data_IF_661192824626
#
_entry.id   IF_661192824626
#
_cell.length_a   1.000
_cell.length_b   1.000
_cell.length_c   1.000
_cell.angle_alpha   90.00
_cell.angle_beta   90.00
_cell.angle_gamma   90.00
#
_symmetry.space_group_name_H-M   'P 1'
#
loop_
_entity.id
_entity.type
_entity.pdbx_description
1 polymer ?
#
# COMPACT_ATOMS: atom_id res chain seq x y z
N UNK A 1 -4.80 -1.48 4.24
CA UNK A 1 -5.07 -0.24 4.19
C UNK A 1 -5.75 0.31 5.42
N UNK A 2 -4.56 1.07 6.31
CA UNK A 2 -5.20 1.54 7.71
C UNK A 2 -4.33 2.95 7.30
N UNK A 3 -5.23 4.32 8.19
CA UNK A 3 -5.12 5.68 8.42
C UNK A 3 -5.81 6.29 9.21
N UNK A 4 -4.78 7.46 9.71
CA UNK A 4 -4.70 7.55 11.11
C UNK A 4 -4.69 8.80 11.67
N UNK A 5 -5.47 9.77 11.98
CA UNK A 5 -5.45 10.59 13.12
C UNK A 5 -6.24 10.37 14.32
N UNK A 6 -5.91 11.17 15.44
CA UNK A 6 -5.95 11.31 17.00
C UNK A 6 -7.54 11.18 16.91
N UNK A 7 -7.91 9.98 17.75
CA UNK A 7 -9.70 9.24 17.29
C UNK A 7 -10.59 8.14 16.50
N UNK A 8 -9.25 6.76 16.42
CA UNK A 8 -9.35 6.67 15.03
C UNK A 8 -10.05 5.29 14.42
N UNK A 9 -9.95 5.55 13.18
CA UNK A 9 -11.20 4.37 12.55
C UNK A 9 -10.47 3.34 11.88
N UNK A 10 -10.46 1.98 11.80
CA UNK A 10 -9.45 0.79 11.32
C UNK A 10 -10.32 0.16 10.40
N UNK A 11 -9.61 -0.39 9.27
CA UNK A 11 -10.17 -1.47 7.86
C UNK A 11 -9.14 -2.04 8.14
N UNK A 12 -9.57 -3.10 8.70
CA UNK A 12 -8.69 -4.52 9.00
C UNK A 12 -9.92 -5.73 9.83
N UNK A 13 -9.75 -6.89 9.26
CA UNK A 13 -10.23 -8.05 10.00
C UNK A 13 -10.23 -7.66 11.34
N UNK A 14 -10.89 -7.90 12.75
CA UNK A 14 -11.04 -7.11 13.87
C UNK A 14 -9.78 -8.43 14.65
N UNK A 15 -9.43 -6.76 15.00
CA UNK A 15 -7.92 -7.56 15.91
C UNK A 15 -9.34 -7.45 17.67
N UNK A 16 -8.72 -8.72 18.29
CA UNK A 16 -9.27 -9.11 19.46
C UNK A 16 -9.05 -7.60 20.43
N UNK A 17 -10.25 -7.43 21.05
CA UNK A 17 -10.42 -6.12 22.18
C UNK A 17 -9.72 -6.63 23.48
N UNK A 18 -8.52 -7.57 23.41
CA UNK A 18 -7.78 -7.98 24.61
C UNK A 18 -6.50 -7.31 24.82
N UNK A 19 -5.84 -6.68 23.48
CA UNK A 19 -4.48 -6.04 23.85
C UNK A 19 -4.88 -4.38 23.77
N UNK A 20 -5.30 -3.65 23.91
CA UNK A 20 -5.71 -2.16 23.51
C UNK A 20 -5.82 -1.80 25.15
N UNK A 21 -5.01 -1.32 25.95
CA UNK A 21 -4.97 -0.73 26.88
C UNK A 21 -5.99 0.12 27.06
N UNK A 22 -5.79 1.58 27.86
CA UNK A 22 -6.66 2.86 27.87
C UNK A 22 -6.22 3.76 26.95
N UNK A 23 -6.44 3.20 25.50
CA UNK A 23 -6.46 4.25 24.44
C UNK A 23 -7.70 4.18 24.17
N UNK A 24 -7.89 5.44 23.44
CA UNK A 24 -9.43 6.28 22.93
C UNK A 24 -9.06 5.74 21.22
N UNK A 25 -9.02 4.79 21.10
CA UNK A 25 -8.81 4.56 19.66
C UNK A 25 -10.36 4.10 18.85
N UNK A 26 -11.04 4.79 18.03
CA UNK A 26 -12.44 4.61 17.30
C UNK A 26 -12.67 4.18 16.33
N UNK A 27 -12.58 2.83 16.24
CA UNK A 27 -12.41 1.94 14.58
C UNK A 27 -13.83 2.18 13.09
N UNK A 28 -13.36 2.66 12.27
CA UNK A 28 -14.88 2.36 10.85
C UNK A 28 -14.13 1.80 9.80
N UNK A 29 -14.86 1.15 8.88
CA UNK A 29 -15.20 0.92 7.66
C UNK A 29 -15.47 1.49 6.44
N UNK A 30 -14.55 1.63 5.48
CA UNK A 30 -15.73 2.01 4.26
C UNK A 30 -15.17 1.67 2.83
N UNK A 31 -15.79 0.72 2.12
CA UNK A 31 -15.55 0.69 0.84
C UNK A 31 -15.17 1.48 -0.62
N UNK A 32 -15.44 2.89 0.03
CA UNK A 32 -15.32 3.92 -0.82
C UNK A 32 -13.80 4.60 -0.62
N UNK A 33 -13.36 4.83 -1.75
CA UNK A 33 -11.75 6.15 -1.26
C UNK A 33 -11.90 7.23 -0.92
N UNK A 34 -12.86 7.78 -1.57
CA UNK A 34 -13.18 9.38 -0.82
C UNK A 34 -13.58 9.39 0.76
N UNK A 35 -14.42 8.92 1.13
CA UNK A 35 -14.92 8.45 2.52
C UNK A 35 -14.12 7.81 3.55
N UNK A 36 -12.43 7.18 2.77
CA UNK A 36 -11.65 6.99 3.43
C UNK A 36 -10.35 7.48 3.32
N UNK A 37 -10.42 8.89 2.66
CA UNK A 37 -9.57 9.61 2.61
C UNK A 37 -9.70 11.20 3.38
N UNK A 38 -11.21 11.48 3.17
CA UNK A 38 -11.59 12.75 3.77
C UNK A 38 -11.03 12.67 4.80
N UNK A 39 -10.42 13.87 5.04
CA UNK A 39 -9.92 14.74 6.28
C UNK A 39 -9.22 13.76 6.66
N UNK A 40 -8.79 12.54 6.23
CA UNK A 40 -7.45 11.96 6.82
C UNK A 40 -5.75 12.70 6.68
N UNK A 41 -4.94 12.31 7.18
CA UNK A 41 -3.42 13.15 8.12
C UNK A 41 -2.36 12.42 7.59
N UNK A 42 -2.32 11.78 6.76
CA UNK A 42 -1.30 10.27 6.23
C UNK A 42 -2.49 9.52 5.42
N UNK A 43 -1.63 9.04 4.64
CA UNK A 43 -2.45 7.45 3.68
C UNK A 43 -1.57 6.31 4.01
N UNK A 44 -1.54 5.30 4.67
CA UNK A 44 -0.81 3.91 4.26
C UNK A 44 -1.43 3.27 3.62
N UNK A 45 -0.74 2.53 2.04
CA UNK A 45 -1.26 1.62 1.22
C UNK A 45 -0.54 0.47 1.79
N UNK A 46 -1.07 -0.58 1.81
CA UNK A 46 -1.03 -2.29 2.21
C UNK A 46 -1.95 -2.92 1.16
N UNK A 47 -2.35 -2.53 0.24
CA UNK A 47 -2.62 -3.43 -0.58
C UNK A 47 -2.23 -4.73 -1.38
N UNK A 48 -2.73 -5.70 -2.21
CA UNK A 48 -2.06 -6.86 -2.97
C UNK A 48 -3.17 -6.75 -4.29
N UNK A 49 -3.01 -6.17 -5.27
CA UNK A 49 -4.48 -5.99 -6.36
C UNK A 49 -4.42 -7.37 -7.13
N UNK A 50 -5.80 -7.85 -7.26
CA UNK A 50 -6.14 -9.24 -7.92
C UNK A 50 -5.77 -10.56 -6.47
N UNK A 51 -5.08 -10.01 -5.57
CA UNK A 51 -5.02 -11.10 -4.49
C UNK A 51 -4.38 -11.90 -4.89
N UNK A 52 -4.29 -13.27 -4.01
CA UNK A 52 -3.74 -14.38 -4.37
C UNK A 52 -3.61 -15.06 -5.77
N UNK A 53 -4.61 -15.41 -6.33
CA UNK A 53 -4.98 -15.38 -8.06
C UNK A 53 -3.82 -14.56 -8.65
N UNK A 54 -4.12 -13.48 -8.74
CA UNK A 54 -3.09 -13.09 -9.00
C UNK A 54 -1.29 -13.08 -8.86
N UNK A 55 -1.07 -13.15 -7.61
CA UNK A 55 0.22 -13.59 -7.70
C UNK A 55 0.55 -14.76 -8.19
N UNK A 56 -0.04 -15.38 -7.95
CA UNK A 56 -0.22 -17.19 -8.39
C UNK A 56 0.63 -17.28 -9.78
N UNK A 57 -0.27 -16.22 -10.89
CA UNK A 57 -0.31 -15.58 -12.13
C UNK A 57 1.30 -15.43 -12.17
N UNK A 58 1.42 -14.17 -11.88
CA UNK A 58 2.50 -13.64 -11.95
C UNK A 58 3.84 -14.53 -11.65
N UNK A 59 4.24 -15.03 -10.82
CA UNK A 59 5.11 -16.17 -10.31
C UNK A 59 4.97 -17.75 -11.14
N UNK A 60 3.42 -18.03 -11.44
CA UNK A 60 3.94 -19.68 -12.47
C UNK A 60 4.32 -18.84 -13.57
N UNK A 61 3.52 -17.70 -14.80
CA UNK A 61 3.92 -17.34 -15.56
C UNK A 61 5.02 -17.48 -15.85
N UNK A 62 5.82 -16.25 -15.65
CA UNK A 62 7.70 -16.28 -15.68
C UNK A 62 8.42 -17.63 -15.53
N UNK A 63 7.77 -18.68 -14.46
CA UNK A 63 8.05 -19.83 -14.07
C UNK A 63 8.41 -20.71 -15.10
N UNK A 64 7.90 -20.73 -15.90
CA UNK A 64 7.30 -21.65 -17.15
C UNK A 64 7.81 -21.11 -18.16
N UNK A 65 9.00 -19.94 -18.36
CA UNK A 65 9.78 -19.40 -19.53
C UNK A 65 11.03 -19.58 -18.53
N UNK A 66 11.15 -20.11 -17.95
CA UNK A 66 12.41 -20.46 -16.93
C UNK A 66 12.81 -19.13 -16.00
N UNK A 67 12.21 -18.66 -15.90
CA UNK A 67 12.83 -17.14 -15.24
C UNK A 67 11.82 -17.48 -13.42
N UNK A 68 13.15 -17.74 -12.98
CA UNK A 68 12.35 -18.19 -11.27
C UNK A 68 12.85 -16.77 -10.20
N UNK A 69 12.17 -16.94 -9.24
CA UNK A 69 11.76 -15.85 -8.44
C UNK A 69 11.86 -16.22 -7.07
N UNK A 70 12.59 -15.80 -6.41
CA UNK A 70 12.02 -16.89 -5.05
C UNK A 70 11.24 -16.13 -4.08
N UNK A 71 11.11 -14.56 -4.47
CA UNK A 71 9.76 -13.56 -4.06
C UNK A 71 8.83 -12.99 -4.72
N UNK A 72 9.85 -12.55 -5.92
CA UNK A 72 8.87 -12.50 -7.25
C UNK A 72 7.85 -11.04 -7.08
N UNK A 73 7.70 -10.55 -5.93
CA UNK A 73 7.04 -9.44 -6.18
C UNK A 73 8.01 -7.91 -6.61
N UNK A 74 8.92 -7.80 -6.30
CA UNK A 74 9.47 -6.38 -6.65
C UNK A 74 10.45 -6.21 -7.89
N UNK A 75 11.02 -7.31 -8.49
CA UNK A 75 11.67 -7.41 -9.56
C UNK A 75 12.08 -8.67 -10.38
N UNK A 76 12.40 -8.57 -11.35
CA UNK A 76 12.24 -9.71 -12.33
C UNK A 76 10.83 -9.68 -13.31
N UNK A 77 10.73 -10.65 -13.64
CA UNK A 77 9.23 -11.26 -14.97
C UNK A 77 8.25 -10.61 -14.12
N UNK A 78 7.61 -11.65 -12.34
CA UNK A 78 6.99 -12.04 -11.35
C UNK A 78 7.07 -9.82 -11.01
N UNK A 79 8.01 -9.47 -10.62
CA UNK A 79 7.73 -8.08 -10.23
C UNK A 79 7.14 -7.30 -11.21
N UNK A 80 7.53 -6.98 -12.27
CA UNK A 80 7.46 -5.99 -13.72
C UNK A 80 5.85 -6.67 -13.41
N UNK A 81 5.33 -8.06 -13.32
CA UNK A 81 3.79 -8.09 -13.88
C UNK A 81 3.46 -7.49 -12.85
N UNK A 82 3.54 -8.10 -11.36
CA UNK A 82 3.08 -7.06 -10.27
C UNK A 82 3.14 -5.54 -10.62
N UNK A 83 3.71 -4.78 -10.51
CA UNK A 83 3.93 -3.51 -11.13
C UNK A 83 2.57 -2.97 -11.95
N UNK A 84 2.71 -3.48 -12.87
CA UNK A 84 1.66 -3.53 -14.16
C UNK A 84 -0.01 -3.81 -13.32
N UNK A 85 -0.03 -4.29 -12.34
CA UNK A 85 -1.42 -4.56 -11.52
C UNK A 85 -1.24 -3.43 -10.41
N UNK A 86 -0.34 -3.00 -9.73
CA UNK A 86 -0.46 -2.36 -8.47
C UNK A 86 -0.67 -0.77 -8.76
N UNK A 87 0.36 -0.03 -9.75
CA UNK A 87 0.85 0.78 -10.11
C UNK A 87 -0.48 1.53 -10.81
N UNK A 88 -1.20 1.40 -11.33
CA UNK A 88 -2.71 1.53 -12.07
C UNK A 88 -3.76 2.02 -10.75
N UNK A 89 -3.54 1.26 -9.64
CA UNK A 89 -4.49 0.67 -8.52
C UNK A 89 -4.30 2.31 -7.79
N UNK A 90 -2.94 2.34 -7.44
CA UNK A 90 -2.26 3.39 -6.58
C UNK A 90 -2.26 4.81 -7.26
N UNK A 91 -2.08 4.57 -8.51
CA UNK A 91 -1.96 6.03 -9.27
C UNK A 91 -3.57 6.65 -8.89
N UNK A 92 -4.84 5.30 -9.33
CA UNK A 92 -6.13 5.94 -8.92
C UNK A 92 -6.39 6.41 -7.62
N UNK A 93 -5.51 5.87 -6.73
CA UNK A 93 -5.89 6.08 -5.32
C UNK A 93 -5.26 7.89 -5.05
N UNK A 94 -4.05 7.69 -5.65
CA UNK A 94 -3.03 9.34 -5.79
C UNK A 94 -4.01 10.43 -6.01
N UNK A 95 -4.68 9.61 -7.15
CA UNK A 95 -5.52 11.26 -8.40
C UNK A 95 -6.71 11.90 -7.40
N UNK A 96 -7.23 10.69 -6.80
CA UNK A 96 -8.69 10.56 -5.73
C UNK A 96 -7.94 11.45 -4.56
N UNK A 97 -7.12 11.02 -4.02
CA UNK A 97 -6.27 11.43 -2.99
C UNK A 97 -6.10 13.26 -3.38
N UNK A 98 -5.60 13.52 -4.49
CA UNK A 98 -5.65 15.32 -4.99
C UNK A 98 -6.37 16.08 -4.64
N UNK A 99 -7.60 15.27 -4.58
CA UNK A 99 -9.30 15.93 -5.00
C UNK A 99 -9.47 16.16 -3.54
N UNK A 100 -9.27 15.10 -2.56
CA UNK A 100 -9.99 14.81 -1.32
C UNK A 100 -9.06 15.78 0.18
N UNK A 101 -7.69 15.26 -0.34
CA UNK A 101 -6.83 15.38 0.99
C UNK A 101 -5.38 15.61 0.14
N UNK A 102 -5.21 17.26 -0.33
CA UNK A 102 -3.86 17.23 -1.17
C UNK A 102 -2.69 17.83 -0.07
N UNK A 103 -2.83 18.16 1.27
CA UNK A 103 -2.02 18.30 1.84
C UNK A 103 -1.50 17.37 2.81
N UNK A 104 -1.62 15.99 2.41
CA UNK A 104 -1.29 14.88 3.27
C UNK A 104 -0.36 13.67 2.31
N UNK A 105 0.24 12.94 3.02
CA UNK A 105 1.43 12.22 2.21
C UNK A 105 0.90 10.53 2.43
N UNK A 106 1.39 9.50 1.29
CA UNK A 106 1.38 8.53 0.83
C UNK A 106 2.09 7.59 1.71
N UNK A 107 1.85 6.55 2.61
CA UNK A 107 2.91 5.84 3.00
C UNK A 107 2.50 4.61 2.62
N UNK A 108 3.87 4.50 1.58
CA UNK A 108 3.28 2.80 0.49
C UNK A 108 3.98 2.00 1.30
N UNK A 109 3.34 0.49 1.78
CA UNK A 109 4.31 -1.16 2.14
C UNK A 109 3.96 -1.89 1.03
N UNK A 110 3.13 -1.32 -0.36
CA UNK A 110 2.37 -2.26 -1.03
C UNK A 110 4.25 -2.23 -2.20
N UNK A 111 4.58 -3.65 -2.82
CA UNK A 111 5.24 -3.86 -3.31
C UNK A 111 4.64 -3.66 -4.60
N UNK A 112 5.47 -3.15 -5.93
CA UNK A 112 6.76 -3.07 -5.84
C UNK A 112 7.43 -1.72 -5.33
N UNK A 113 7.65 -1.34 -3.96
CA UNK A 113 7.39 -0.30 -3.23
C UNK A 113 8.17 1.35 -4.57
N UNK A 114 9.85 0.82 -4.29
CA UNK A 114 10.41 1.62 -5.58
C UNK A 114 9.85 2.18 -6.87
N UNK A 115 9.00 1.03 -7.16
CA UNK A 115 8.40 1.47 -8.93
C UNK A 115 7.26 2.07 -8.62
N UNK A 116 6.10 1.82 -8.03
CA UNK A 116 5.04 2.44 -7.19
C UNK A 116 5.62 3.77 -6.51
N UNK A 117 6.11 4.27 -6.00
CA UNK A 117 6.89 5.74 -5.38
C UNK A 117 7.24 6.47 -6.86
N UNK A 118 7.96 5.48 -7.37
CA UNK A 118 8.77 6.60 -8.72
C UNK A 118 7.22 6.30 -9.65
N UNK A 119 6.30 5.87 -9.99
CA UNK A 119 5.50 6.18 -10.73
C UNK A 119 4.30 7.38 -9.69
N UNK A 120 4.39 7.36 -8.61
CA UNK A 120 3.39 8.16 -8.01
C UNK A 120 4.03 9.74 -8.40
N UNK A 121 5.68 9.67 -7.66
CA UNK A 121 6.07 11.03 -7.77
C UNK A 121 6.30 11.82 -9.56
N UNK A 122 5.85 10.44 -10.29
CA UNK A 122 5.64 10.96 -12.24
C UNK A 122 4.54 11.73 -12.34
N UNK A 123 3.58 10.82 -11.66
CA UNK A 123 2.10 11.10 -12.55
C UNK A 123 1.11 11.52 -11.41
N UNK A 124 1.62 12.22 -10.13
CA UNK A 124 0.97 12.51 -9.24
C UNK A 124 1.15 13.74 -8.22
N UNK A 125 0.65 14.44 -7.94
CA UNK A 125 1.15 15.77 -7.09
C UNK A 125 1.26 15.66 -5.23
N UNK A 126 0.74 14.06 -5.15
CA UNK A 126 0.72 13.90 -3.85
C UNK A 126 1.92 13.43 -3.50
N UNK A 127 2.98 13.29 -2.19
CA UNK A 127 4.25 13.09 -1.64
C UNK A 127 3.98 11.66 -1.08
N UNK A 128 4.51 10.80 -1.80
CA UNK A 128 5.05 9.51 -1.02
C UNK A 128 6.07 8.73 -0.78
N UNK A 129 5.90 8.40 0.36
CA UNK A 129 6.79 7.42 0.90
C UNK A 129 6.76 5.98 0.46
N UNK A 130 7.90 5.34 0.45
CA UNK A 130 7.77 4.00 0.71
C UNK A 130 8.86 3.36 1.66
N UNK A 131 7.90 2.61 2.73
CA UNK A 131 8.39 1.65 3.63
C UNK A 131 8.26 0.29 3.35
N UNK A 132 9.87 -0.27 3.55
CA UNK A 132 9.84 -2.01 3.44
C UNK A 132 10.96 -1.98 4.69
N UNK A 133 10.37 -3.81 5.40
CA UNK A 133 11.00 -4.30 6.51
C UNK A 133 12.23 -5.08 6.19
N UNK A 134 12.50 -5.23 5.03
CA UNK A 134 14.03 -5.33 4.07
C UNK A 134 14.97 -4.87 4.80
N UNK A 135 15.20 -3.55 4.74
CA UNK A 135 16.15 -2.79 5.46
C UNK A 135 15.53 -2.19 7.20
N UNK A 136 16.40 -3.30 7.81
CA UNK A 136 16.44 -2.44 9.29
C UNK A 136 16.64 -0.89 9.53
N UNK A 137 15.91 -0.17 9.96
CA UNK A 137 16.29 1.19 10.07
C UNK A 137 17.27 0.65 11.48
N UNK A 138 18.24 0.19 11.37
CA UNK A 138 19.28 0.27 12.43
C UNK A 138 20.15 1.39 12.20
N UNK A 139 20.20 2.44 11.14
CA UNK A 139 21.47 3.19 10.52
C UNK A 139 21.88 4.49 11.85
N UNK A 140 21.07 4.18 13.03
CA UNK A 140 21.64 5.44 14.29
C UNK A 140 22.17 4.81 14.86
N UNK A 141 23.34 4.24 14.77
CA UNK A 141 24.26 3.32 15.90
C UNK A 141 25.73 4.33 14.75
#
# INVERSE_FOLDING_TARGET
>A
MILMRSGLRLYTRPLRSDQTGDLDLKFSMNTGKVEALENSDFVIVAVRVGGLRATKAQIEIPFRYGAVSIVGDSTGPSGILKAITEIPAILDLAWTHEDVSPNTMILNHTNPVAAICTAVHMASKIDIVGLCHGYPLSSHL
#
